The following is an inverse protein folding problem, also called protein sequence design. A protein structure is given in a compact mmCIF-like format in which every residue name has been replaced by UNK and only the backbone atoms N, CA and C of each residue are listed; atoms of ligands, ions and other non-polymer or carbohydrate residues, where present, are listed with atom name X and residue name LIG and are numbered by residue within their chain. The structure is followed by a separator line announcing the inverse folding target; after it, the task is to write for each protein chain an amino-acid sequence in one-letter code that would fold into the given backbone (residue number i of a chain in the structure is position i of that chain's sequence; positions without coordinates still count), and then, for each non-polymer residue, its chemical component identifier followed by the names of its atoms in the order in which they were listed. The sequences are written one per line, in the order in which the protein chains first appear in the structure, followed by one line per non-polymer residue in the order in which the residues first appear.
data_IF_025252765925
#
_entry.id   IF_025252765925
#
_cell.length_a   1.000
_cell.length_b   1.000
_cell.length_c   1.000
_cell.angle_alpha   90.00
_cell.angle_beta   90.00
_cell.angle_gamma   90.00
#
_symmetry.space_group_name_H-M   'P 1'
#
loop_
_entity.id
_entity.type
_entity.pdbx_description
1 polymer ?
#
# COMPACT_ATOMS: atom_id res chain seq x y z
N UNK A 1 46.42 21.38 -63.90
CA UNK A 1 46.45 20.57 -64.94
C UNK A 1 46.21 19.33 -64.13
N UNK A 2 45.82 18.55 -64.26
CA UNK A 2 44.78 17.43 -64.33
C UNK A 2 46.03 16.52 -63.74
N UNK A 3 46.00 15.17 -62.66
CA UNK A 3 45.00 14.59 -63.17
C UNK A 3 44.60 13.51 -61.80
N UNK A 4 43.70 13.31 -61.12
CA UNK A 4 42.94 11.96 -60.28
C UNK A 4 44.31 10.55 -60.61
N UNK A 5 44.31 10.29 -59.00
CA UNK A 5 44.08 8.44 -59.00
C UNK A 5 43.84 8.14 -57.84
N UNK A 6 43.22 7.61 -57.57
CA UNK A 6 41.94 6.62 -56.32
C UNK A 6 43.46 5.73 -55.06
N UNK A 7 43.19 5.55 -54.21
CA UNK A 7 43.04 4.60 -53.54
C UNK A 7 42.11 4.70 -51.83
N UNK A 8 41.12 4.04 -52.28
CA UNK A 8 40.23 4.17 -51.04
C UNK A 8 41.33 2.97 -50.37
N UNK A 9 41.09 3.13 -48.95
CA UNK A 9 42.05 2.19 -48.01
C UNK A 9 40.33 1.83 -47.14
N UNK A 10 40.05 0.36 -47.11
CA UNK A 10 38.72 0.20 -46.96
C UNK A 10 39.22 -0.21 -44.93
N UNK A 11 38.77 0.80 -44.20
CA UNK A 11 38.26 -0.28 -42.47
C UNK A 11 37.13 -0.91 -43.04
N UNK A 12 38.06 -2.38 -42.16
CA UNK A 12 37.61 -3.79 -42.02
C UNK A 12 36.60 -3.59 -40.81
N UNK A 13 35.24 -3.14 -40.98
CA UNK A 13 34.27 -3.34 -39.76
C UNK A 13 34.02 -4.86 -39.10
N UNK A 14 34.75 -4.99 -37.71
CA UNK A 14 34.74 -6.15 -37.20
C UNK A 14 33.24 -6.31 -36.83
N UNK A 15 32.17 -6.49 -37.64
CA UNK A 15 31.19 -7.32 -37.67
C UNK A 15 31.16 -7.94 -36.55
N UNK A 16 30.80 -7.98 -34.94
CA UNK A 16 30.67 -9.02 -34.29
C UNK A 16 29.05 -9.44 -34.07
N UNK A 17 28.83 -10.56 -35.22
CA UNK A 17 28.19 -10.78 -35.66
C UNK A 17 27.58 -11.89 -33.91
N UNK A 18 26.80 -11.42 -33.00
CA UNK A 18 26.49 -12.27 -32.10
C UNK A 18 25.42 -13.13 -32.70
N UNK A 19 25.36 -14.42 -32.33
CA UNK A 19 24.78 -15.56 -33.14
C UNK A 19 23.48 -15.28 -32.18
N UNK A 20 22.05 -14.84 -33.13
CA UNK A 20 20.59 -15.05 -32.83
C UNK A 20 20.63 -16.20 -32.06
N UNK A 21 20.75 -16.13 -30.65
CA UNK A 21 20.64 -17.58 -30.07
C UNK A 21 18.47 -17.46 -30.05
N UNK A 22 18.25 -17.93 -30.67
CA UNK A 22 16.87 -18.12 -31.21
C UNK A 22 16.27 -17.74 -29.81
N UNK A 23 15.65 -16.87 -29.81
CA UNK A 23 14.45 -16.41 -29.00
C UNK A 23 13.13 -17.40 -29.00
N UNK A 24 13.28 -18.29 -27.93
CA UNK A 24 12.61 -19.67 -27.97
C UNK A 24 11.00 -18.42 -27.91
N UNK A 25 10.07 -18.79 -28.54
CA UNK A 25 8.78 -18.01 -28.53
C UNK A 25 7.96 -18.26 -27.25
N UNK A 26 8.69 -17.87 -25.90
CA UNK A 26 7.60 -17.67 -24.78
C UNK A 26 6.33 -17.22 -24.97
N UNK A 27 5.22 -17.61 -25.97
CA UNK A 27 4.34 -16.77 -26.19
C UNK A 27 3.88 -16.21 -24.35
N UNK A 28 3.88 -15.59 -23.67
CA UNK A 28 3.64 -14.76 -23.06
C UNK A 28 2.57 -13.83 -23.03
N UNK A 29 1.79 -14.31 -21.80
CA UNK A 29 0.26 -13.99 -21.72
C UNK A 29 0.72 -12.28 -21.77
N UNK A 30 0.06 -11.94 -22.79
CA UNK A 30 0.23 -9.99 -22.94
C UNK A 30 -0.46 -9.14 -22.24
N UNK A 31 -0.14 -9.59 -19.88
CA UNK A 31 -0.18 -9.05 -19.09
C UNK A 31 1.18 -8.77 -18.69
N UNK A 32 1.28 -7.67 -18.01
CA UNK A 32 2.28 -7.14 -16.96
C UNK A 32 2.50 -7.96 -16.13
N UNK A 33 3.97 -8.89 -16.25
CA UNK A 33 4.26 -9.55 -14.73
C UNK A 33 4.12 -9.20 -13.45
N UNK A 34 3.14 -9.66 -12.60
CA UNK A 34 3.22 -8.67 -11.59
C UNK A 34 1.65 -9.43 -10.77
N UNK A 35 1.36 -8.76 -9.84
CA UNK A 35 0.41 -8.92 -8.47
C UNK A 35 -0.95 -7.85 -8.79
N UNK A 36 -1.70 -8.52 -9.02
CA UNK A 36 -2.98 -7.70 -9.84
C UNK A 36 -4.18 -8.59 -8.74
N UNK A 37 -4.82 -6.82 -7.83
CA UNK A 37 -5.61 -6.55 -6.87
C UNK A 37 -6.98 -6.25 -7.88
N UNK A 38 -8.47 -6.61 -7.17
CA UNK A 38 -9.67 -6.25 -7.57
C UNK A 38 -9.37 -4.64 -7.70
N UNK A 39 -10.14 -4.26 -8.35
CA UNK A 39 -10.32 -2.20 -8.74
C UNK A 39 -11.44 -2.12 -7.26
N UNK A 40 -11.92 -2.86 -6.36
CA UNK A 40 -12.65 -2.54 -5.40
C UNK A 40 -11.79 -2.49 -3.62
N UNK A 41 -10.71 -2.95 -3.94
CA UNK A 41 -9.99 -3.66 -2.60
C UNK A 41 -8.45 -2.36 -3.17
N UNK A 42 -8.19 -1.83 -1.90
CA UNK A 42 -7.02 -1.46 -2.04
C UNK A 42 -5.59 -1.98 -1.84
N UNK A 43 -4.48 -2.32 -2.56
CA UNK A 43 -3.43 -3.15 -2.54
C UNK A 43 -2.97 -3.24 -1.46
N UNK A 44 -3.22 -2.02 -0.09
CA UNK A 44 -2.73 -2.60 1.51
C UNK A 44 -3.90 -3.44 2.07
N UNK A 45 -5.07 -3.50 1.75
CA UNK A 45 -5.86 -4.17 2.16
C UNK A 45 -6.23 -5.49 1.86
N UNK A 46 -5.54 -5.87 0.21
CA UNK A 46 -6.09 -6.90 -0.68
C UNK A 46 -5.47 -8.50 0.47
N UNK A 47 -6.16 -8.99 0.79
CA UNK A 47 -6.00 -10.28 1.22
C UNK A 47 -5.44 -11.44 0.08
N UNK A 48 -5.70 -11.58 -0.96
CA UNK A 48 -5.39 -12.17 -1.60
C UNK A 48 -5.16 -11.29 -3.29
N UNK A 49 -4.10 -11.75 -3.89
CA UNK A 49 -3.51 -11.48 -5.37
C UNK A 49 -3.73 -12.65 -6.46
N UNK A 50 -4.51 -12.00 -7.33
CA UNK A 50 -3.77 -12.79 -9.33
C UNK A 50 -2.64 -12.34 -8.97
N UNK A 51 -1.55 -13.15 -9.51
CA UNK A 51 -0.57 -13.42 -9.94
C UNK A 51 -0.23 -13.96 -11.35
N UNK A 52 0.28 -13.02 -12.28
CA UNK A 52 1.11 -13.40 -13.17
C UNK A 52 2.74 -13.43 -13.52
N UNK A 53 3.58 -14.45 -13.46
CA UNK A 53 5.06 -15.03 -13.48
C UNK A 53 5.64 -14.69 -14.71
N UNK A 54 4.49 -14.34 -16.15
CA UNK A 54 5.13 -14.59 -17.09
C UNK A 54 5.53 -16.09 -17.95
N UNK A 55 5.16 -17.17 -16.86
CA UNK A 55 4.88 -18.42 -17.32
C UNK A 55 3.83 -19.31 -16.21
N UNK A 56 3.19 -18.51 -15.31
CA UNK A 56 2.45 -19.12 -14.58
C UNK A 56 1.61 -18.14 -14.33
N UNK A 57 0.16 -18.47 -14.20
CA UNK A 57 -1.14 -17.68 -13.26
C UNK A 57 -1.63 -18.53 -12.11
N UNK A 58 -2.40 -17.80 -11.38
CA UNK A 58 -3.35 -18.07 -10.47
C UNK A 58 -3.37 -16.74 -9.68
N UNK A 59 -3.95 -17.73 -7.54
CA UNK A 59 -3.97 -16.51 -7.10
C UNK A 59 -3.26 -16.83 -5.65
N UNK A 60 -2.78 -16.11 -5.33
CA UNK A 60 -1.97 -15.94 -3.82
C UNK A 60 -2.57 -15.17 -3.24
N UNK A 61 -2.35 -15.48 -1.49
CA UNK A 61 -3.07 -14.94 -0.34
C UNK A 61 -3.14 -15.35 0.79
N UNK A 62 -3.59 -14.60 1.92
CA UNK A 62 -3.30 -15.14 3.46
C UNK A 62 -5.36 -15.03 3.39
N UNK A 63 -5.84 -16.58 4.34
CA UNK A 63 -6.59 -16.33 4.86
C UNK A 63 -6.72 -16.98 6.46
N UNK A 64 -7.10 -15.97 7.10
CA UNK A 64 -6.37 -16.55 8.88
C UNK A 64 -7.47 -16.88 8.97
N UNK A 65 -8.45 -17.53 8.47
CA UNK A 65 -9.82 -18.58 8.81
C UNK A 65 -8.87 -20.41 8.08
N UNK A 66 -7.92 -20.01 8.03
CA UNK A 66 -6.94 -21.55 7.97
C UNK A 66 -6.76 -21.50 9.01
N UNK A 67 -6.27 -23.09 9.42
CA UNK A 67 -5.76 -23.59 10.49
C UNK A 67 -4.70 -23.18 10.79
N UNK A 68 -3.61 -22.59 12.00
CA UNK A 68 -2.84 -22.06 12.20
C UNK A 68 -1.93 -23.10 11.19
N UNK A 69 -0.79 -22.87 10.44
CA UNK A 69 0.39 -22.57 9.38
C UNK A 69 -0.38 -23.12 8.10
N UNK A 70 -1.33 -23.09 7.57
CA UNK A 70 -2.22 -23.21 6.43
C UNK A 70 -2.78 -21.41 6.17
N UNK A 71 -1.75 -20.37 6.61
CA UNK A 71 -2.52 -19.37 6.77
C UNK A 71 -2.46 -18.62 5.39
N UNK A 72 -1.58 -18.73 4.49
CA UNK A 72 -0.71 -18.17 3.12
C UNK A 72 -1.52 -19.84 2.38
N UNK A 73 -1.85 -19.19 1.40
CA UNK A 73 -2.23 -20.26 0.25
C UNK A 73 -1.79 -19.61 -1.49
N UNK A 74 -1.61 -20.30 -2.02
CA UNK A 74 -1.22 -19.92 -3.41
C UNK A 74 -1.13 -21.39 -4.19
N UNK A 75 -2.43 -20.95 -5.63
CA UNK A 75 -2.27 -22.17 -6.86
C UNK A 75 -1.46 -20.78 -7.96
N UNK A 76 -0.25 -21.73 -8.38
CA UNK A 76 0.27 -20.73 -9.48
C UNK A 76 0.37 -22.42 -10.66
N UNK A 77 -0.36 -22.16 -11.48
CA UNK A 77 -0.33 -23.03 -12.36
C UNK A 77 0.44 -22.82 -13.63
N UNK A 78 1.47 -23.59 -14.60
CA UNK A 78 1.83 -22.97 -15.85
C UNK A 78 0.70 -23.05 -16.58
N UNK A 79 1.23 -22.02 -17.64
CA UNK A 79 0.56 -22.05 -19.40
C UNK A 79 0.64 -23.26 -19.38
N UNK A 80 -0.67 -24.14 -20.18
CA UNK A 80 -0.57 -25.02 -20.60
C UNK A 80 -1.06 -24.86 -22.54
N UNK A 81 -1.65 -23.78 -22.59
CA UNK A 81 -2.46 -23.13 -23.68
C UNK A 81 -2.37 -21.82 -23.80
N UNK A 82 -1.94 -20.72 -24.46
CA UNK A 82 -1.66 -19.48 -24.45
C UNK A 82 -2.48 -18.97 -26.23
N UNK A 83 -3.61 -18.87 -26.36
CA UNK A 83 -3.80 -18.11 -27.94
C UNK A 83 -5.18 -17.12 -28.31
N UNK A 84 -4.81 -16.25 -29.01
CA UNK A 84 -5.76 -15.07 -29.51
C UNK A 84 -7.50 -15.01 -29.48
N UNK A 85 -7.36 -14.28 -28.23
CA UNK A 85 -9.17 -14.79 -28.31
C UNK A 85 -10.05 -13.00 -28.83
N UNK A 86 -11.30 -13.24 -28.94
CA UNK A 86 -12.52 -12.14 -29.64
C UNK A 86 -12.22 -11.00 -28.81
N UNK A 87 -12.66 -10.16 -29.30
CA UNK A 87 -12.61 -8.57 -28.42
C UNK A 87 -11.12 -8.21 -27.69
N UNK A 88 -10.33 -8.10 -27.90
CA UNK A 88 -8.83 -8.12 -27.74
C UNK A 88 -8.62 -8.93 -26.56
N UNK A 89 -9.36 -10.51 -26.29
CA UNK A 89 -8.74 -10.92 -25.06
C UNK A 89 -7.77 -11.98 -25.73
N UNK A 90 -6.85 -12.61 -24.83
CA UNK A 90 -5.84 -13.72 -25.01
C UNK A 90 -6.53 -14.77 -24.30
N UNK A 91 -6.96 -16.24 -24.33
CA UNK A 91 -7.39 -17.21 -23.76
C UNK A 91 -6.37 -18.08 -23.11
N UNK A 92 -6.38 -18.27 -22.07
CA UNK A 92 -4.92 -19.22 -21.47
C UNK A 92 -5.71 -20.22 -20.43
N UNK A 93 -5.07 -21.19 -20.38
CA UNK A 93 -5.29 -22.32 -19.51
C UNK A 93 -4.49 -22.55 -18.46
N UNK A 94 -4.18 -22.46 -17.12
CA UNK A 94 -3.91 -23.09 -16.47
C UNK A 94 -3.72 -24.82 -15.90
N UNK A 95 -2.25 -24.98 -15.73
CA UNK A 95 -2.20 -26.45 -15.35
C UNK A 95 -2.99 -27.05 -14.71
N UNK A 96 -3.90 -28.04 -14.02
CA UNK A 96 -4.46 -28.77 -12.92
C UNK A 96 -5.82 -28.08 -13.10
N UNK A 97 -6.21 -27.17 -13.98
CA UNK A 97 -8.12 -26.52 -14.08
C UNK A 97 -8.69 -27.32 -15.04
N UNK A 98 -7.94 -28.73 -15.49
CA UNK A 98 -8.81 -29.55 -16.37
C UNK A 98 -9.43 -28.18 -18.08
N UNK A 99 -10.35 -29.50 -18.64
CA UNK A 99 -10.89 -28.54 -19.39
C UNK A 99 -12.09 -27.66 -19.14
N UNK A 100 -12.00 -27.43 -17.81
CA UNK A 100 -12.79 -26.88 -16.77
C UNK A 100 -12.67 -25.13 -16.26
N UNK A 101 -11.32 -24.95 -16.67
CA UNK A 101 -10.24 -23.60 -16.42
C UNK A 101 -10.02 -22.75 -18.03
N UNK A 102 -10.89 -22.36 -18.37
CA UNK A 102 -10.18 -21.08 -19.92
C UNK A 102 -10.60 -19.96 -18.89
N UNK A 103 -10.01 -19.16 -19.05
CA UNK A 103 -9.80 -17.60 -18.62
C UNK A 103 -9.61 -17.02 -19.71
N UNK A 104 -9.98 -15.93 -19.81
CA UNK A 104 -9.51 -14.86 -20.75
C UNK A 104 -9.14 -13.62 -20.44
N UNK A 105 -7.98 -13.01 -20.34
CA UNK A 105 -7.07 -11.97 -20.14
C UNK A 105 -7.01 -10.98 -21.12
N UNK A 106 -7.85 -9.50 -20.49
CA UNK A 106 -7.23 -8.62 -21.67
C UNK A 106 -6.98 -7.05 -20.89
N UNK A 107 -5.71 -6.83 -21.34
CA UNK A 107 -5.44 -5.43 -20.88
C UNK A 107 -5.78 -4.01 -21.45
N UNK A 108 -5.76 -3.01 -20.19
CA UNK A 108 -6.58 -2.29 -20.57
C UNK A 108 -6.07 -0.81 -20.03
N UNK A 109 -4.37 -1.24 -20.43
CA UNK A 109 -3.68 -0.05 -20.12
C UNK A 109 -2.01 -0.46 -18.98
N UNK A 110 -1.38 0.02 -18.74
CA UNK A 110 -0.47 -0.30 -18.20
C UNK A 110 -0.27 -0.88 -16.66
N UNK A 111 -1.52 -0.66 -15.87
CA UNK A 111 -1.58 -0.74 -14.86
C UNK A 111 -3.41 -1.57 -14.45
N UNK A 112 -4.08 -1.70 -15.76
CA UNK A 112 -5.52 -2.40 -15.43
C UNK A 112 -5.69 -3.61 -16.24
N UNK A 113 -6.70 -4.56 -16.09
CA UNK A 113 -7.00 -5.66 -16.38
C UNK A 113 -8.12 -6.49 -16.38
N UNK A 114 -8.76 -6.64 -17.52
CA UNK A 114 -9.41 -7.31 -17.33
C UNK A 114 -9.57 -9.15 -17.25
N UNK A 115 -9.90 -9.82 -16.15
CA UNK A 115 -10.28 -11.28 -16.36
C UNK A 115 -11.36 -11.90 -16.38
N UNK A 116 -11.62 -12.85 -17.30
CA UNK A 116 -13.06 -13.28 -17.02
C UNK A 116 -12.69 -14.87 -16.76
N UNK A 117 -13.30 -15.46 -15.65
CA UNK A 117 -13.23 -16.94 -15.40
C UNK A 117 -14.42 -17.42 -16.01
N UNK A 118 -14.01 -18.78 -16.60
CA UNK A 118 -15.33 -19.54 -17.44
C UNK A 118 -15.48 -21.33 -16.73
N UNK A 119 -16.15 -21.33 -15.85
CA UNK A 119 -16.73 -22.68 -15.20
C UNK A 119 -17.67 -22.97 -15.94
N UNK A 120 -17.85 -24.32 -16.00
CA UNK A 120 -18.72 -25.70 -16.61
C UNK A 120 -19.38 -25.53 -15.22
N UNK A 121 -20.95 -25.08 -15.55
CA UNK A 121 -21.87 -25.25 -14.72
C UNK A 121 -22.60 -26.67 -15.70
N UNK A 122 -23.55 -27.50 -14.52
CA UNK A 122 -24.63 -28.48 -15.46
C UNK A 122 -25.31 -28.03 -17.05
N UNK A 123 -25.46 -26.99 -17.10
CA UNK A 123 -26.19 -26.61 -18.10
C UNK A 123 -26.21 -25.57 -18.80
N UNK A 124 -24.50 -24.76 -18.25
CA UNK A 124 -24.31 -23.86 -19.11
C UNK A 124 -22.95 -23.33 -18.95
N UNK A 125 -22.10 -22.47 -19.43
CA UNK A 125 -20.70 -21.94 -18.90
C UNK A 125 -21.36 -20.67 -18.23
N UNK A 126 -21.03 -20.52 -16.93
CA UNK A 126 -20.62 -19.38 -15.74
C UNK A 126 -19.76 -18.90 -15.71
N UNK A 127 -20.05 -17.48 -16.26
CA UNK A 127 -18.75 -16.45 -16.61
C UNK A 127 -18.82 -15.14 -15.15
N UNK A 128 -17.28 -14.96 -15.15
CA UNK A 128 -17.31 -14.39 -13.95
C UNK A 128 -16.35 -13.31 -14.38
N UNK A 129 -16.06 -12.09 -14.48
CA UNK A 129 -15.34 -10.79 -14.77
C UNK A 129 -14.76 -10.19 -13.83
N UNK A 130 -13.49 -9.65 -13.40
CA UNK A 130 -12.76 -9.00 -12.38
C UNK A 130 -12.15 -8.39 -13.53
N UNK A 131 -12.52 -6.96 -12.60
CA UNK A 131 -11.54 -5.89 -13.24
C UNK A 131 -10.56 -5.86 -11.93
N UNK A 132 -9.17 -5.31 -12.64
CA UNK A 132 -7.90 -5.84 -11.59
C UNK A 132 -7.20 -4.77 -11.80
N UNK A 133 -6.21 -4.18 -11.04
CA UNK A 133 -5.03 -3.11 -11.09
C UNK A 133 -4.24 -3.82 -10.31
N UNK A 134 -3.00 -3.05 -11.07
CA UNK A 134 -1.68 -3.71 -10.51
C UNK A 134 -1.01 -3.25 -9.37
N UNK A 135 -0.51 -4.10 -8.92
CA UNK A 135 -0.23 -3.44 -7.46
C UNK A 135 0.86 -3.41 -7.16
N UNK A 136 2.35 -2.28 -6.87
CA UNK A 136 3.57 -2.99 -6.51
C UNK A 136 3.48 -3.86 -5.28
N UNK A 137 4.62 -4.81 -5.20
CA UNK A 137 4.68 -5.95 -4.18
C UNK A 137 4.38 -5.32 -2.52
N UNK A 138 5.29 -4.14 -3.02
CA UNK A 138 5.51 -3.46 -1.62
C UNK A 138 4.86 -2.86 -1.18
N UNK A 139 3.37 -2.13 -1.83
CA UNK A 139 2.31 -2.09 -1.76
C UNK A 139 0.99 -3.20 -1.02
N UNK A 140 1.24 -4.29 -0.99
CA UNK A 140 0.48 -5.02 -0.62
C UNK A 140 0.88 -5.51 0.70
N UNK A 141 -0.83 -5.74 1.70
CA UNK A 141 -0.42 -6.69 3.14
C UNK A 141 0.82 -7.23 3.26
N UNK A 142 1.78 -7.13 4.51
CA UNK A 142 2.55 -8.43 4.47
C UNK A 142 2.34 -9.50 4.68
N UNK A 143 1.06 -9.69 4.94
CA UNK A 143 0.87 -11.32 4.86
C UNK A 143 1.22 -12.00 3.04
N UNK A 144 0.25 -11.18 2.45
CA UNK A 144 0.31 -11.08 0.87
C UNK A 144 1.87 -11.32 0.54
N UNK A 145 2.61 -10.34 1.05
CA UNK A 145 4.23 -10.49 0.87
C UNK A 145 4.73 -11.86 1.28
N UNK A 146 3.86 -12.54 2.25
CA UNK A 146 4.47 -13.47 2.58
C UNK A 146 4.32 -14.56 1.63
N UNK A 147 3.01 -14.39 1.78
CA UNK A 147 2.43 -15.46 0.49
C UNK A 147 3.06 -15.66 -0.47
N UNK A 148 3.38 -14.38 -1.17
CA UNK A 148 4.67 -14.21 -2.58
C UNK A 148 5.53 -14.58 -2.01
N UNK A 149 6.44 -14.48 -1.05
CA UNK A 149 7.48 -14.95 -1.27
C UNK A 149 7.89 -16.30 -1.02
N UNK A 150 6.48 -17.22 -0.69
CA UNK A 150 6.52 -18.80 -0.49
C UNK A 150 6.11 -19.45 -1.86
N UNK A 151 5.06 -18.60 -2.58
CA UNK A 151 4.51 -19.28 -4.19
C UNK A 151 4.97 -18.72 -5.27
N UNK A 152 5.55 -17.64 -4.78
CA UNK A 152 5.28 -16.65 -6.64
C UNK A 152 6.98 -16.13 -6.19
N UNK A 153 7.91 -16.88 -5.61
CA UNK A 153 9.43 -16.28 -5.07
C UNK A 153 9.93 -15.10 -6.19
N UNK A 154 9.65 -15.42 -6.73
CA UNK A 154 10.73 -14.79 -8.74
C UNK A 154 9.73 -13.19 -8.39
N UNK A 155 8.48 -13.31 -8.21
CA UNK A 155 8.09 -11.45 -7.91
C UNK A 155 8.61 -11.20 -6.74
N UNK A 156 8.66 -11.96 -5.83
CA UNK A 156 9.18 -11.43 -4.77
C UNK A 156 10.70 -11.17 -4.51
N UNK A 157 11.46 -11.42 -5.28
CA UNK A 157 12.76 -11.37 -5.27
C UNK A 157 13.27 -10.30 -6.12
N UNK A 158 12.33 -10.12 -7.42
CA UNK A 158 12.19 -9.08 -8.09
C UNK A 158 11.79 -7.65 -7.65
N UNK A 159 10.77 -7.96 -6.34
CA UNK A 159 10.69 -6.88 -5.36
C UNK A 159 12.03 -6.49 -4.24
N UNK A 160 12.40 -7.80 -3.78
CA UNK A 160 13.54 -8.06 -3.01
C UNK A 160 14.76 -7.34 -3.30
N UNK A 161 15.15 -7.93 -4.75
CA UNK A 161 15.95 -6.88 -5.28
C UNK A 161 15.98 -5.57 -5.79
N UNK A 162 14.69 -5.14 -6.18
CA UNK A 162 14.61 -3.57 -5.77
C UNK A 162 14.91 -3.19 -4.76
N UNK A 163 13.86 -3.67 -3.41
CA UNK A 163 14.50 -3.20 -1.96
C UNK A 163 15.53 -3.21 -1.20
N UNK A 164 16.50 -4.35 -1.49
CA UNK A 164 17.60 -4.63 -1.18
C UNK A 164 18.69 -3.64 -2.62
N UNK A 165 18.70 -3.32 -3.73
CA UNK A 165 18.86 -2.10 -4.41
C UNK A 165 18.72 -0.97 -3.12
N UNK A 166 17.43 -1.07 -2.93
CA UNK A 166 16.99 0.22 -2.25
C UNK A 166 17.90 0.11 -0.60
N UNK A 167 18.08 -1.51 0.02
CA UNK A 167 18.84 -1.87 1.74
C UNK A 167 20.41 -1.84 1.40
N UNK A 168 20.86 -2.11 0.34
CA UNK A 168 22.12 -2.26 0.34
C UNK A 168 22.84 -0.78 0.32
N UNK A 169 22.28 0.54 0.47
CA UNK A 169 23.29 1.84 1.58
C UNK A 169 23.19 1.08 2.98
N UNK A 170 23.86 0.26 3.31
CA UNK A 170 24.07 0.46 4.96
C UNK A 170 24.26 1.94 5.55
N UNK A 171 24.76 2.75 4.78
CA UNK A 171 24.79 4.31 5.28
C UNK A 171 23.99 5.69 4.42
N UNK A 172 22.59 4.93 4.00
CA UNK A 172 21.68 6.18 3.61
C UNK A 172 21.31 6.74 4.94
N UNK A 173 21.44 8.00 4.48
CA UNK A 173 20.93 9.10 5.76
C UNK A 173 19.57 9.40 5.83
N UNK A 174 19.80 9.66 7.30
CA UNK A 174 18.24 9.15 7.85
C UNK A 174 17.91 10.91 8.26
N UNK A 175 16.70 10.88 8.53
CA UNK A 175 16.34 11.92 8.84
C UNK A 175 16.70 12.13 10.38
N UNK A 176 17.27 13.22 11.01
CA UNK A 176 17.18 13.72 12.74
C UNK A 176 16.66 14.69 12.97
N UNK A 177 15.87 15.28 14.06
CA UNK A 177 14.97 16.15 14.68
C UNK A 177 16.01 17.12 15.17
N UNK A 178 15.96 18.16 14.94
CA UNK A 178 16.89 19.59 15.49
C UNK A 178 15.90 20.18 16.01
N UNK A 179 16.15 20.57 17.52
CA UNK A 179 14.84 21.53 17.67
C UNK A 179 15.60 23.14 17.61
N UNK A 180 15.44 23.71 16.60
CA UNK A 180 15.39 25.50 16.79
C UNK A 180 15.38 26.23 17.62
N UNK A 181 15.56 27.31 17.18
CA UNK A 181 15.16 28.76 18.32
C UNK A 181 13.89 28.86 18.21
N UNK A 182 13.19 28.64 16.84
CA UNK A 182 11.68 28.98 16.44
C UNK A 182 10.97 28.25 15.54
N UNK A 183 10.83 26.95 16.33
CA UNK A 183 9.88 26.05 15.53
C UNK A 183 10.48 24.67 16.14
N UNK A 184 10.32 23.83 14.92
CA UNK A 184 10.52 22.26 14.74
C UNK A 184 11.06 21.73 13.75
N UNK A 185 12.59 21.14 13.60
CA UNK A 185 13.12 20.77 12.56
C UNK A 185 13.56 19.98 11.90
N UNK A 186 12.72 19.23 10.91
CA UNK A 186 13.62 17.89 11.05
C UNK A 186 14.54 17.69 9.76
N UNK A 187 15.94 17.52 9.85
CA UNK A 187 17.02 17.67 9.14
C UNK A 187 17.29 16.08 8.59
N UNK A 188 17.77 15.60 6.87
CA UNK A 188 18.70 14.94 6.58
C UNK A 188 19.81 15.39 6.39
N UNK A 189 20.70 14.46 5.85
CA UNK A 189 22.33 14.93 5.28
C UNK A 189 21.71 14.08 3.74
N UNK A 190 22.14 14.06 3.28
CA UNK A 190 22.34 13.32 1.90
C UNK A 190 23.58 13.20 0.86
N UNK A 191 23.63 11.72 0.73
CA UNK A 191 25.18 11.05 0.24
C UNK A 191 24.53 10.96 -1.53
N UNK A 192 25.02 11.89 -2.47
CA UNK A 192 25.39 11.68 -3.81
C UNK A 192 25.77 12.05 -4.68
N UNK A 193 26.22 12.05 -6.09
CA UNK A 193 26.95 12.68 -6.56
C UNK A 193 26.92 13.78 -7.80
N UNK A 194 25.54 14.97 -6.34
CA UNK A 194 25.88 15.93 -7.07
C UNK A 194 25.88 16.45 -5.58
N UNK A 195 26.26 17.05 -4.70
CA UNK A 195 26.58 18.17 -3.99
C UNK A 195 25.28 18.98 -3.54
N UNK A 196 25.13 17.73 -2.02
CA UNK A 196 23.79 18.43 -1.43
C UNK A 196 24.18 17.45 0.32
N UNK A 197 24.67 18.64 1.09
CA UNK A 197 25.13 18.56 2.66
C UNK A 197 23.76 17.83 3.16
N UNK A 198 22.63 18.89 2.96
CA UNK A 198 21.41 18.89 3.75
C UNK A 198 20.06 19.34 3.02
N UNK A 199 19.41 18.74 3.83
CA UNK A 199 17.86 18.74 3.44
C UNK A 199 16.94 19.15 5.16
N UNK A 200 16.14 20.28 4.88
CA UNK A 200 15.71 20.53 5.99
C UNK A 200 14.07 20.62 5.63
N UNK A 201 12.80 20.30 6.55
CA UNK A 201 11.52 20.77 6.75
C UNK A 201 11.64 21.82 8.15
N UNK A 202 11.13 22.46 8.25
CA UNK A 202 10.63 23.63 9.04
C UNK A 202 9.81 24.05 8.75
N UNK A 203 8.86 23.42 10.11
CA UNK A 203 7.57 24.61 10.87
C UNK A 203 7.71 25.87 11.58
N UNK A 204 6.87 26.86 10.42
CA UNK A 204 6.86 27.99 10.58
C UNK A 204 5.89 28.46 11.96
N UNK A 205 6.22 29.95 12.23
CA UNK A 205 5.01 30.57 13.64
C UNK A 205 4.03 30.41 12.86
N UNK A 206 3.67 30.62 11.86
CA UNK A 206 2.45 31.33 10.37
C UNK A 206 1.85 29.63 9.95
N UNK A 207 2.00 28.27 10.55
CA UNK A 207 1.63 27.09 10.29
C UNK A 207 2.30 26.28 8.93
N UNK A 208 3.05 27.49 8.43
CA UNK A 208 3.44 27.27 6.66
C UNK A 208 4.84 26.11 7.22
N UNK A 209 5.27 25.28 6.03
CA UNK A 209 5.81 24.35 6.10
C UNK A 209 6.68 24.72 5.17
N UNK A 210 8.82 24.98 5.74
CA UNK A 210 9.80 25.37 4.31
C UNK A 210 10.99 24.64 4.53
N UNK A 211 10.89 24.53 2.98
CA UNK A 211 11.57 23.24 2.68
C UNK A 211 13.22 24.45 2.66
N UNK A 212 14.30 23.67 3.32
CA UNK A 212 15.66 24.22 3.33
C UNK A 212 16.30 23.13 2.21
N UNK A 213 17.37 23.53 1.59
CA UNK A 213 18.54 22.19 1.10
C UNK A 213 19.29 23.30 0.80
N UNK A 214 20.68 22.40 1.35
CA UNK A 214 22.12 22.91 1.50
C UNK A 214 22.93 22.43 0.43
N UNK A 215 22.69 23.05 -0.98
CA UNK A 215 23.82 22.41 -1.71
C UNK A 215 25.67 23.01 -1.59
N UNK A 216 26.39 22.11 -1.38
CA UNK A 216 27.25 22.31 -1.63
C UNK A 216 28.38 23.50 -2.71
N UNK A 217 29.04 24.47 -2.29
CA UNK A 217 29.27 25.30 -3.44
C UNK A 217 28.30 26.03 -4.36
N UNK A 218 27.39 25.41 -4.93
CA UNK A 218 26.34 26.25 -5.40
C UNK A 218 25.51 27.62 -4.85
N UNK A 219 26.09 28.85 -5.66
CA UNK A 219 25.40 30.23 -5.76
C UNK A 219 24.65 30.45 -7.09
N UNK A 220 23.12 30.47 -7.09
CA UNK A 220 22.84 30.64 -8.41
C UNK A 220 21.37 31.44 -8.10
N UNK A 221 21.34 32.50 -8.30
CA UNK A 221 20.37 33.62 -8.37
C UNK A 221 18.97 32.98 -8.86
N UNK A 222 19.18 32.09 -9.87
CA UNK A 222 18.26 31.12 -10.36
C UNK A 222 17.60 30.42 -9.22
N UNK A 223 16.22 30.00 -9.33
CA UNK A 223 15.53 29.04 -8.64
C UNK A 223 16.19 27.53 -8.65
N UNK A 224 15.69 26.91 -7.52
CA UNK A 224 16.07 25.66 -7.81
C UNK A 224 14.98 24.48 -7.61
N UNK A 225 15.11 23.64 -8.50
CA UNK A 225 13.45 22.99 -8.68
C UNK A 225 13.68 21.90 -8.20
N UNK A 226 13.60 21.22 -7.12
CA UNK A 226 13.84 20.24 -5.74
C UNK A 226 12.41 18.96 -6.14
N UNK A 227 12.78 17.82 -7.08
CA UNK A 227 11.53 16.85 -7.02
C UNK A 227 11.66 15.67 -5.97
N UNK A 228 11.15 15.14 -5.54
CA UNK A 228 10.54 14.36 -4.20
C UNK A 228 9.90 13.13 -4.94
N UNK A 229 10.73 11.89 -5.40
CA UNK A 229 10.24 10.89 -6.31
C UNK A 229 10.23 9.83 -5.00
N UNK A 230 9.05 9.15 -4.68
CA UNK A 230 8.46 8.03 -4.10
C UNK A 230 9.04 7.37 -5.02
N UNK A 231 9.90 6.11 -4.76
CA UNK A 231 9.92 4.69 -5.97
C UNK A 231 9.24 3.93 -5.32
N UNK A 232 8.05 3.71 -4.29
CA UNK A 232 7.12 3.03 -3.69
C UNK A 232 5.84 3.64 -4.29
N UNK A 233 5.52 4.68 -4.35
CA UNK A 233 3.87 5.14 -4.89
C UNK A 233 4.36 5.99 -6.57
N UNK A 234 5.28 6.26 -6.53
CA UNK A 234 4.87 6.58 -8.17
C UNK A 234 4.74 8.40 -8.20
N UNK A 235 4.84 8.89 -6.97
CA UNK A 235 4.43 10.23 -6.75
C UNK A 235 5.95 10.92 -7.10
N UNK A 236 5.34 11.81 -7.29
CA UNK A 236 6.33 13.06 -7.39
C UNK A 236 5.88 14.56 -7.09
N UNK A 237 6.45 15.13 -6.08
CA UNK A 237 6.63 16.73 -5.34
C UNK A 237 7.06 17.35 -5.84
N UNK A 238 7.12 18.32 -6.77
CA UNK A 238 8.06 19.79 -6.88
C UNK A 238 8.03 20.24 -5.72
N UNK A 239 9.10 21.08 -5.32
CA UNK A 239 9.31 22.18 -4.30
C UNK A 239 10.51 23.58 -5.38
N UNK A 240 10.34 24.41 -5.24
CA UNK A 240 11.13 25.36 -6.19
C UNK A 240 11.74 26.55 -4.65
N UNK A 241 12.94 26.11 -4.66
CA UNK A 241 13.62 27.11 -4.02
C UNK A 241 14.22 28.36 -4.36
N UNK A 242 14.47 28.92 -3.71
CA UNK A 242 15.33 30.59 -3.84
C UNK A 242 16.58 30.28 -2.50
N UNK A 243 18.22 31.23 -3.34
CA UNK A 243 18.76 30.91 -2.97
C UNK A 243 19.09 32.39 -1.98
N UNK A 244 18.94 31.77 -0.19
CA UNK A 244 18.99 32.36 0.44
C UNK A 244 20.57 33.15 0.52
N UNK A 245 20.97 34.00 0.26
CA UNK A 245 22.42 34.54 0.29
C UNK A 245 22.89 34.56 1.81
N UNK A 246 22.29 35.57 3.12
CA UNK A 246 22.31 35.51 4.09
C UNK A 246 22.33 34.02 4.88
N UNK A 247 21.93 33.19 5.16
CA UNK A 247 21.78 31.90 5.25
C UNK A 247 22.94 30.69 4.87
N UNK A 248 22.78 31.06 3.50
CA UNK A 248 23.49 30.07 2.52
C UNK A 248 23.01 29.03 1.79
N UNK A 249 21.79 28.75 1.80
CA UNK A 249 21.17 27.40 1.70
C UNK A 249 19.95 27.82 0.43
N UNK A 250 19.68 27.25 0.10
CA UNK A 250 18.08 27.22 -0.55
C UNK A 250 16.69 27.27 0.14
N UNK A 251 15.75 27.96 -0.08
CA UNK A 251 14.71 27.69 1.19
C UNK A 251 13.83 28.45 -0.20
N UNK A 252 12.39 27.84 0.15
CA UNK A 252 10.49 27.80 -0.23
C UNK A 252 9.84 27.45 0.31
N UNK A 253 8.81 27.19 0.13
CA UNK A 253 7.13 26.68 0.41
C UNK A 253 7.41 25.23 0.01
N UNK A 254 7.46 24.18 1.39
CA UNK A 254 7.05 23.25 1.07
C UNK A 254 5.17 22.28 1.42
N UNK A 255 5.09 22.31 -0.09
CA UNK A 255 3.57 21.66 0.47
C UNK A 255 3.12 20.53 1.33
N UNK A 256 1.93 20.45 1.51
CA UNK A 256 1.19 19.31 2.94
C UNK A 256 1.61 17.63 2.01
N UNK A 257 1.31 17.85 1.03
CA UNK A 257 1.81 16.71 -0.26
C UNK A 257 3.14 16.26 0.06
N UNK A 258 3.82 17.29 0.04
CA UNK A 258 5.38 16.72 0.38
C UNK A 258 5.58 16.55 1.44
N UNK A 259 5.02 16.95 2.61
CA UNK A 259 4.89 16.13 4.13
C UNK A 259 4.39 15.20 4.18
N UNK A 260 2.82 14.90 3.91
CA UNK A 260 2.49 13.75 3.50
C UNK A 260 3.66 12.62 2.95
N UNK A 261 4.00 12.64 1.96
CA UNK A 261 4.89 11.87 1.25
C UNK A 261 6.05 11.84 2.08
N UNK A 262 6.54 12.62 2.70
CA UNK A 262 8.24 11.88 3.92
C UNK A 262 7.20 11.10 4.89
N UNK A 263 6.50 11.20 5.40
CA UNK A 263 5.93 10.77 6.51
C UNK A 263 5.19 9.51 6.37
N UNK A 264 4.36 9.31 5.31
CA UNK A 264 3.10 7.84 5.39
C UNK A 264 3.71 7.32 4.50
N UNK A 265 4.75 7.46 3.21
CA UNK A 265 4.52 6.34 1.82
C UNK A 265 5.92 5.94 1.70
N UNK A 266 7.21 6.79 1.47
CA UNK A 266 8.36 6.50 1.64
C UNK A 266 8.94 5.59 2.36
N UNK A 267 9.72 4.46 1.81
CA UNK A 267 10.73 4.27 2.83
C UNK A 267 12.06 4.31 2.53
N UNK A 268 12.10 5.42 1.42
CA UNK A 268 13.51 5.94 0.94
C UNK A 268 13.13 7.25 -0.11
N UNK A 269 12.93 8.03 -0.21
CA UNK A 269 12.72 9.08 -1.62
C UNK A 269 14.08 8.89 -2.40
N UNK A 270 13.79 9.56 -3.42
CA UNK A 270 14.76 10.28 -4.36
C UNK A 270 14.58 11.70 -4.40
N UNK A 271 15.81 12.62 -4.63
CA UNK A 271 16.18 13.75 -5.11
C UNK A 271 16.59 13.92 -6.40
N UNK A 272 15.83 14.70 -7.32
CA UNK A 272 16.06 15.29 -8.31
C UNK A 272 16.67 16.95 -8.43
N UNK A 273 16.95 17.69 -8.87
CA UNK A 273 17.42 19.24 -9.21
C UNK A 273 17.58 19.10 -10.83
N UNK A 274 16.41 19.92 -11.24
CA UNK A 274 16.26 20.64 -12.38
C UNK A 274 16.28 19.36 -13.77
N UNK A 275 16.01 18.57 -13.13
CA UNK A 275 16.08 16.88 -13.48
C UNK A 275 17.04 15.80 -13.66
N UNK A 276 18.32 16.50 -12.93
CA UNK A 276 19.66 15.74 -12.47
C UNK A 276 19.69 14.73 -10.98
N UNK A 277 19.43 13.96 -11.42
CA UNK A 277 19.94 12.36 -9.86
C UNK A 277 20.51 13.33 -8.92
N UNK A 278 20.34 13.45 -7.71
CA UNK A 278 20.62 14.24 -6.85
C UNK A 278 21.03 13.66 -5.68
N UNK A 279 20.35 12.58 -5.35
CA UNK A 279 20.89 11.65 -4.07
C UNK A 279 19.31 10.93 -3.50
N UNK A 280 19.36 10.15 -2.41
CA UNK A 280 18.65 9.16 -2.08
C UNK A 280 18.52 9.37 -0.23
N UNK A 281 17.55 9.44 0.35
CA UNK A 281 16.95 9.78 1.52
C UNK A 281 16.30 8.46 2.21
N UNK A 282 16.61 7.57 3.72
CA UNK A 282 16.07 7.15 4.07
C UNK A 282 14.44 7.76 4.72
N UNK A 283 13.87 7.08 4.74
CA UNK A 283 12.48 7.95 5.49
C UNK A 283 12.15 6.36 6.82
N UNK A 284 13.03 5.48 6.58
CA UNK A 284 12.66 4.18 7.75
C UNK A 284 12.99 4.86 9.18
N UNK A 285 12.19 4.14 9.80
CA UNK A 285 12.31 5.00 11.48
C UNK A 285 12.07 6.53 12.01
N UNK A 286 11.67 7.36 10.70
CA UNK A 286 11.99 8.86 10.87
C UNK A 286 10.53 9.37 11.02
N UNK A 287 9.44 8.32 10.76
CA UNK A 287 8.05 9.17 10.58
C UNK A 287 7.93 9.75 12.02
N UNK A 288 8.07 8.66 13.20
CA UNK A 288 7.61 9.51 14.26
C UNK A 288 8.02 11.01 14.32
N UNK A 289 9.47 11.04 13.98
CA UNK A 289 10.19 12.09 14.57
C UNK A 289 9.60 13.54 13.78
N UNK A 290 9.28 12.93 12.44
CA UNK A 290 8.99 14.47 11.35
C UNK A 290 7.85 14.45 11.86
N UNK A 291 6.39 13.59 11.88
CA UNK A 291 5.14 13.65 12.71
C UNK A 291 5.56 15.00 14.06
N UNK A 292 6.32 14.43 14.78
CA UNK A 292 6.30 14.89 15.70
C UNK A 292 7.00 16.74 15.54
N UNK A 293 7.98 16.96 14.77
CA UNK A 293 8.41 18.36 14.22
C UNK A 293 7.44 18.91 13.60
N UNK A 294 6.58 18.60 12.43
CA UNK A 294 6.04 19.23 12.06
C UNK A 294 4.08 19.22 12.34
N UNK A 295 3.83 18.63 13.40
CA UNK A 295 2.67 18.18 14.24
C UNK A 295 1.79 19.89 14.06
N UNK A 296 2.31 20.84 14.68
CA UNK A 296 2.16 22.40 14.59
C UNK A 296 1.50 23.07 13.52
N UNK A 297 2.10 22.34 12.30
CA UNK A 297 1.89 22.67 11.18
C UNK A 297 0.91 21.56 10.49
N UNK A 298 0.80 20.71 10.45
CA UNK A 298 -0.24 20.11 9.91
C UNK A 298 -1.48 19.69 10.81
N UNK A 299 -1.63 20.16 11.68
CA UNK A 299 -3.15 20.83 12.85
C UNK A 299 -3.37 19.59 13.46
N UNK A 300 -2.21 18.64 13.28
CA UNK A 300 -1.99 17.21 14.05
C UNK A 300 -1.90 17.77 15.61
N UNK A 301 -3.59 18.39 16.52
CA UNK A 301 -3.62 18.46 17.84
C UNK A 301 -2.96 17.12 18.54
N UNK A 302 -2.22 16.70 19.49
CA UNK A 302 -1.94 15.61 20.27
C UNK A 302 -3.30 15.30 20.73
N UNK A 303 -3.99 13.94 20.25
CA UNK A 303 -5.80 13.68 20.66
C UNK A 303 -6.09 13.95 22.16
N UNK A 304 -6.49 14.99 22.47
CA UNK A 304 -7.47 14.89 24.03
C UNK A 304 -7.92 13.79 23.86
N UNK A 305 -7.73 12.50 24.81
CA UNK A 305 -8.94 11.37 25.44
C UNK A 305 -10.40 11.82 25.12
N UNK A 306 -11.43 11.64 24.00
CA UNK A 306 -12.79 12.12 24.43
C UNK A 306 -13.35 11.60 25.91
N UNK A 307 -13.58 12.49 26.42
CA UNK A 307 -14.34 11.90 27.45
C UNK A 307 -15.80 11.44 26.97
N UNK A 308 -15.97 10.31 27.29
CA UNK A 308 -17.20 9.31 27.11
C UNK A 308 -18.17 9.87 28.01
N UNK A 309 -19.50 9.51 27.52
CA UNK A 309 -21.01 9.78 28.02
C UNK A 309 -21.01 9.48 29.03
N UNK A 310 -21.62 10.38 30.06
CA UNK A 310 -21.49 9.77 31.83
C UNK A 310 -22.55 9.14 31.52
N UNK A 311 -22.45 8.31 32.50
CA UNK A 311 -23.76 7.07 32.95
C UNK A 311 -23.49 5.73 31.85
N UNK A 312 -22.83 5.10 31.53
CA UNK A 312 -22.58 4.00 30.93
C UNK A 312 -22.62 2.52 32.05
N UNK A 313 -23.53 2.21 31.80
CA UNK A 313 -23.31 0.87 32.80
C UNK A 313 -23.17 -0.64 32.04
N UNK A 314 -21.86 -1.04 32.16
CA UNK A 314 -21.67 -2.19 31.87
C UNK A 314 -22.31 -3.20 31.93
N UNK A 315 -22.74 -4.22 31.07
CA UNK A 315 -23.45 -5.33 31.27
C UNK A 315 -23.12 -6.64 31.13
N UNK A 316 -22.95 -7.62 31.51
CA UNK A 316 -22.73 -8.66 31.49
C UNK A 316 -22.87 -9.89 29.89
N UNK A 317 -22.48 -10.60 29.36
CA UNK A 317 -20.84 -11.14 30.06
C UNK A 317 -19.84 -10.54 29.35
N UNK A 318 -19.82 -9.34 28.85
CA UNK A 318 -18.55 -8.54 28.12
C UNK A 318 -18.42 -7.42 29.07
N UNK A 319 -18.93 -7.27 29.70
CA UNK A 319 -18.47 -6.01 30.95
C UNK A 319 -18.34 -4.58 29.83
N UNK A 320 -19.24 -4.46 28.87
CA UNK A 320 -19.10 -3.76 27.73
C UNK A 320 -20.65 -2.56 27.95
N UNK A 321 -20.76 -1.81 27.52
CA UNK A 321 -22.18 -1.05 27.67
C UNK A 321 -23.10 -1.77 26.10
N UNK A 322 -24.27 -1.95 26.13
CA UNK A 322 -25.25 -2.39 25.80
C UNK A 322 -25.12 -1.24 24.01
N UNK A 323 -25.41 -1.24 22.92
CA UNK A 323 -25.12 -0.68 21.52
C UNK A 323 -24.74 -1.16 20.58
N UNK A 324 -23.63 -0.11 19.79
CA UNK A 324 -23.27 -0.21 18.79
C UNK A 324 -22.46 0.19 18.85
N UNK A 325 -20.91 -0.31 18.53
CA UNK A 325 -19.86 0.17 18.01
C UNK A 325 -19.23 0.35 17.18
N UNK A 326 -18.29 1.25 16.76
CA UNK A 326 -18.03 1.82 15.42
C UNK A 326 -16.53 2.11 14.89
N UNK A 327 -15.78 1.62 14.01
CA UNK A 327 -14.35 2.64 14.19
C UNK A 327 -14.06 3.89 14.72
N UNK A 328 -12.61 4.12 15.50
CA UNK A 328 -12.53 5.63 15.62
C UNK A 328 -12.69 6.29 14.28
N UNK A 329 -12.41 5.60 13.65
CA UNK A 329 -11.86 6.81 12.34
C UNK A 329 -13.30 6.57 11.23
N UNK A 330 -14.40 6.31 11.82
CA UNK A 330 -15.46 6.29 10.52
C UNK A 330 -16.81 6.94 11.64
N UNK A 331 -18.08 7.54 10.61
CA UNK A 331 -18.80 8.68 11.61
C UNK A 331 -19.99 7.31 11.87
N UNK A 332 -20.57 7.77 12.66
CA UNK A 332 -21.79 6.66 13.15
C UNK A 332 -22.81 7.17 12.24
N UNK A 333 -23.12 8.01 11.88
CA UNK A 333 -24.16 8.16 10.75
C UNK A 333 -23.67 6.93 9.20
N UNK A 334 -22.49 6.93 8.90
CA UNK A 334 -22.27 5.64 8.06
C UNK A 334 -21.04 4.82 8.13
N UNK A 335 -21.95 3.90 9.28
CA UNK A 335 -20.35 2.60 9.13
C UNK A 335 -19.93 1.75 8.50
N UNK A 336 -18.76 1.38 7.50
CA UNK A 336 -18.72 0.40 7.19
C UNK A 336 -18.65 -0.41 7.76
N UNK A 337 -18.60 -1.06 9.13
CA UNK A 337 -19.12 -1.76 10.25
C UNK A 337 -19.16 -1.33 11.02
N UNK A 338 -20.33 -1.94 12.18
CA UNK A 338 -20.70 -2.00 13.11
C UNK A 338 -20.83 -3.29 14.47
N UNK A 339 -20.50 -3.65 14.92
CA UNK A 339 -20.36 -4.47 16.56
C UNK A 339 -21.49 -4.30 17.19
N UNK A 340 -22.30 -4.80 17.34
CA UNK A 340 -23.65 -4.68 17.62
C UNK A 340 -23.52 -5.87 19.42
N UNK A 341 -24.01 -5.02 20.61
CA UNK A 341 -24.03 -5.92 21.54
C UNK A 341 -25.48 -5.53 22.33
N UNK A 342 -25.67 -6.51 23.00
CA UNK A 342 -27.16 -6.02 23.66
C UNK A 342 -27.20 -7.11 25.19
N UNK A 343 -26.15 -7.48 25.50
CA UNK A 343 -26.09 -8.56 27.19
C UNK A 343 -26.11 -9.90 26.65
N UNK A 344 -27.20 -9.72 25.59
CA UNK A 344 -27.69 -11.31 25.21
C UNK A 344 -27.46 -11.74 23.60
N UNK A 345 -27.05 -11.02 22.79
CA UNK A 345 -27.00 -10.95 21.52
C UNK A 345 -25.45 -10.16 21.60
N UNK A 346 -24.38 -10.88 20.02
CA UNK A 346 -23.12 -10.16 19.65
C UNK A 346 -23.17 -10.65 18.54
N UNK A 347 -22.74 -9.38 17.34
CA UNK A 347 -22.38 -9.70 15.93
C UNK A 347 -21.86 -8.67 15.25
N UNK A 348 -21.19 -8.67 14.61
CA UNK A 348 -20.77 -7.96 13.18
C UNK A 348 -21.98 -7.67 12.01
N UNK A 349 -22.02 -6.60 11.86
CA UNK A 349 -22.81 -6.26 10.93
C UNK A 349 -22.14 -5.63 10.08
N UNK A 350 -22.18 -5.52 8.37
CA UNK A 350 -21.89 -5.26 7.34
C UNK A 350 -22.70 -4.68 6.58
N UNK A 351 -23.01 -3.62 6.02
CA UNK A 351 -23.90 -3.00 5.53
C UNK A 351 -25.52 -3.43 5.37
N UNK A 352 -26.08 -3.36 4.76
CA UNK A 352 -27.35 -3.29 4.63
C UNK A 352 -27.87 -5.22 4.57
N UNK A 353 -27.56 -6.15 4.10
CA UNK A 353 -27.02 -7.51 3.98
C UNK A 353 -26.44 -8.03 5.09
N UNK A 354 -26.18 -7.66 6.52
CA UNK A 354 -25.34 -8.15 7.54
C UNK A 354 -26.39 -9.01 7.64
N UNK A 355 -25.90 -10.16 8.50
CA UNK A 355 -26.18 -11.19 9.49
C UNK A 355 -26.65 -10.80 10.81
N UNK A 356 -27.93 -11.09 11.08
CA UNK A 356 -28.45 -10.55 12.50
C UNK A 356 -27.23 -11.03 13.52
N UNK A 357 -27.29 -10.46 14.73
CA UNK A 357 -26.63 -10.60 16.29
C UNK A 357 -27.01 -12.12 16.55
N UNK A 358 -25.70 -13.12 16.48
CA UNK A 358 -26.33 -14.62 17.21
C UNK A 358 -26.25 -14.13 18.55
N UNK A 359 -26.84 -15.14 19.25
CA UNK A 359 -26.96 -15.65 20.71
C UNK A 359 -25.59 -15.72 20.74
N UNK A 360 -24.93 -15.05 21.94
CA UNK A 360 -23.98 -14.61 22.18
C UNK A 360 -22.85 -16.39 22.59
N UNK A 361 -23.84 -17.21 23.41
CA UNK A 361 -23.17 -18.19 23.95
C UNK A 361 -22.52 -18.53 25.23
N UNK A 362 -21.58 -19.44 25.57
CA UNK A 362 -21.02 -19.42 26.51
C UNK A 362 -19.82 -18.49 26.23
N UNK A 363 -19.11 -17.01 26.76
CA UNK A 363 -18.16 -16.79 26.72
C UNK A 363 -16.87 -17.27 27.21
N UNK A 364 -15.95 -17.67 26.28
CA UNK A 364 -14.66 -18.05 26.97
C UNK A 364 -13.44 -16.97 26.90
N UNK A 365 -12.89 -16.92 27.98
CA UNK A 365 -11.75 -15.80 28.43
C UNK A 365 -10.62 -16.15 27.93
N UNK A 366 -10.03 -15.52 27.03
CA UNK A 366 -8.47 -15.98 26.11
C UNK A 366 -7.44 -15.26 26.70
N UNK A 367 -6.55 -14.85 27.10
CA UNK A 367 -5.89 -13.87 27.57
C UNK A 367 -5.59 -12.34 27.33
N UNK A 368 -6.90 -12.91 28.30
CA UNK A 368 -7.86 -11.00 28.64
C UNK A 368 -8.74 -10.60 27.91
N UNK A 369 -8.81 -11.54 26.40
CA UNK A 369 -9.66 -10.66 25.71
C UNK A 369 -11.46 -12.14 25.15
N UNK A 370 -12.63 -11.98 24.96
CA UNK A 370 -13.86 -12.44 24.94
C UNK A 370 -13.91 -13.16 23.72
N UNK A 371 -13.95 -14.51 23.94
CA UNK A 371 -14.07 -15.43 22.83
C UNK A 371 -15.76 -15.26 22.63
N UNK A 372 -16.25 -14.98 21.14
CA UNK A 372 -17.72 -15.40 21.12
C UNK A 372 -17.39 -16.35 19.96
N UNK A 373 -17.54 -17.35 20.07
CA UNK A 373 -17.91 -18.92 19.61
C UNK A 373 -18.51 -18.92 18.14
N UNK A 374 -19.62 -18.29 18.28
CA UNK A 374 -21.09 -18.79 17.16
C UNK A 374 -20.49 -17.66 15.72
N UNK A 375 -19.87 -16.12 16.27
CA UNK A 375 -19.48 -15.33 15.67
C UNK A 375 -18.18 -15.57 15.02
N UNK A 376 -17.32 -16.38 15.57
CA UNK A 376 -15.89 -16.67 15.18
C UNK A 376 -15.26 -15.22 16.15
N UNK A 377 -15.54 -14.78 16.97
CA UNK A 377 -15.05 -13.32 17.39
C UNK A 377 -14.43 -12.63 18.29
N UNK A 378 -12.98 -12.28 18.77
CA UNK A 378 -11.99 -11.96 19.83
C UNK A 378 -12.45 -10.77 20.18
N UNK A 379 -13.41 -10.23 21.31
CA UNK A 379 -13.19 -9.24 21.94
C UNK A 379 -12.42 -8.76 22.82
N UNK A 380 -11.64 -7.44 22.38
CA UNK A 380 -11.07 -6.85 23.56
C UNK A 380 -11.53 -5.90 24.21
N UNK A 381 -11.75 -5.55 25.20
CA UNK A 381 -12.56 -4.62 25.90
C UNK A 381 -11.13 -3.45 26.79
N UNK A 382 -11.55 -2.25 25.80
CA UNK A 382 -10.78 -0.72 26.19
C UNK A 382 -11.09 0.18 27.28
N UNK A 383 -12.38 -0.32 27.27
CA UNK A 383 -13.29 0.32 28.82
C UNK A 383 -14.80 0.11 28.42
N UNK A 384 -15.65 0.53 28.96
CA UNK A 384 -17.21 0.59 29.06
C UNK A 384 -18.17 0.56 27.79
N UNK A 385 -16.92 1.67 27.00
CA UNK A 385 -18.15 1.99 25.38
C UNK A 385 -16.71 2.18 24.91
N UNK A 386 -15.85 1.32 25.04
CA UNK A 386 -14.88 1.03 24.01
C UNK A 386 -14.03 -0.47 23.40
N UNK A 387 -14.34 -0.48 22.11
CA UNK A 387 -13.60 -2.58 22.25
C UNK A 387 -12.41 -2.27 21.05
N UNK A 388 -12.08 -3.51 20.68
CA UNK A 388 -11.10 -3.93 19.70
C UNK A 388 -11.37 -4.98 19.27
N UNK A 389 -11.82 -5.35 18.05
CA UNK A 389 -12.24 -6.95 17.46
C UNK A 389 -11.02 -7.80 17.09
N UNK A 390 -10.87 -8.58 17.06
CA UNK A 390 -10.47 -9.80 16.50
C UNK A 390 -11.21 -10.68 15.53
N UNK A 391 -11.75 -10.47 14.39
CA UNK A 391 -11.94 -11.78 13.77
C UNK A 391 -11.09 -12.91 12.93
N UNK A 392 -10.18 -12.05 12.15
CA UNK A 392 -9.09 -12.33 11.42
C UNK A 392 -8.18 -11.95 11.55
N UNK A 393 -7.89 -10.09 11.65
CA UNK A 393 -6.73 -10.03 12.02
C UNK A 393 -7.55 -8.75 13.29
N UNK A 394 -6.40 -8.32 14.08
CA UNK A 394 -6.83 -7.38 14.90
C UNK A 394 -7.20 -5.70 14.74
N UNK A 395 -8.56 -5.61 14.56
CA UNK A 395 -8.72 -4.34 13.85
C UNK A 395 -8.52 -2.63 14.61
N UNK A 396 -9.22 -1.42 14.22
CA UNK A 396 -9.19 -0.51 14.94
C UNK A 396 -9.54 -0.24 15.90
N UNK A 397 -9.60 0.29 16.94
CA UNK A 397 -10.45 0.54 18.44
C UNK A 397 -11.93 1.30 18.04
N UNK A 398 -12.87 0.16 18.48
CA UNK A 398 -14.43 1.09 17.84
C UNK A 398 -15.15 1.68 19.20
N UNK A 399 -15.57 2.60 18.78
CA UNK A 399 -16.38 3.09 20.41
C UNK A 399 -17.99 3.35 19.96
N UNK A 400 -18.35 3.07 21.37
CA UNK A 400 -20.09 3.25 21.37
C UNK A 400 -20.74 4.52 20.48
N UNK A 401 -21.67 4.56 19.65
CA UNK A 401 -22.02 5.28 18.76
C UNK A 401 -23.66 5.08 20.03
N UNK A 402 -24.44 6.60 19.53
CA UNK A 402 -25.72 6.51 20.17
C UNK A 402 -26.11 6.49 19.11
N UNK A 403 -27.40 5.38 19.44
CA UNK A 403 -28.26 4.42 18.63
C UNK A 403 -29.53 5.57 17.55
N UNK A 404 -29.59 6.64 18.35
CA UNK A 404 -30.40 7.47 17.01
C UNK A 404 -29.30 8.22 16.10
N UNK A 405 -27.88 8.01 15.85
CA UNK A 405 -26.86 8.20 14.82
C UNK A 405 -26.58 7.02 14.04
N UNK A 406 -27.45 5.66 14.39
CA UNK A 406 -27.25 4.45 13.79
C UNK A 406 -28.00 4.40 12.77
N UNK A 407 -27.83 4.09 11.00
CA UNK A 407 -28.98 4.08 10.07
C UNK A 407 -29.68 3.00 10.07
N UNK A 408 -31.05 3.34 10.05
CA UNK A 408 -32.23 2.26 10.46
C UNK A 408 -32.03 1.50 9.69
N UNK A 409 -31.36 0.84 8.33
CA UNK A 409 -31.00 -0.38 7.67
C UNK A 409 -30.38 -1.28 8.65
N UNK A 410 -29.04 -0.36 9.72
CA UNK A 410 -28.60 -1.78 10.88
C UNK A 410 -28.90 -1.99 11.54
N UNK A 411 -30.02 -0.81 12.26
CA UNK A 411 -31.23 -0.74 13.13
C UNK A 411 -32.16 -2.11 12.99
N UNK A 412 -32.12 -2.33 11.57
CA UNK A 412 -33.61 -2.91 11.87
C UNK A 412 -33.36 -4.71 12.10
N UNK A 413 -31.61 -4.98 11.92
CA UNK A 413 -31.10 -6.27 11.57
C UNK A 413 -31.14 -7.12 13.11
N UNK A 414 -31.06 -5.81 14.20
CA UNK A 414 -31.23 -6.51 15.52
C UNK A 414 -32.32 -6.16 16.20
N UNK A 415 -33.69 -6.04 15.68
CA UNK A 415 -34.71 -5.97 16.26
C UNK A 415 -34.98 -7.57 15.78
#
# INVERSE_FOLDING_TARGET
MITLQKLVCAAAAFGLTVPAAAQTEASLLPVRVGAWVDEGVSCSAAQSVWVFDGSRAGYVGFNPNLRRGSQLYGDLSAFTAVKPARGGYTEFRPDGFGEVGRMLVKQEGDDRLTLVMRAPSRDRIDESAERLRHCPVETLSANVQQALQMFAPALAVAAGSRAEMAQTLPNAPTWQVVPPRNGALALAYVEGPAAMNAVGLQCQQDGSIVLSAAAAGQRTDRPLVVTFASPTSGANVDATLTYDSKARFFRGPASSILAGLIIEEARSLEFRFNTVPAGRISTIGSAKAIRTALAPCLGLDAPAAPSGPAGISPTPPLGIATGFYVNEGTSCTDPIQAFYYDGKRAGVIFDEDGFPPDPIGRVTKEAGEYFLPNAGILVKVLGPARVQLTIQDTGPPMRLCPASQIPQSIRRLVR
#
